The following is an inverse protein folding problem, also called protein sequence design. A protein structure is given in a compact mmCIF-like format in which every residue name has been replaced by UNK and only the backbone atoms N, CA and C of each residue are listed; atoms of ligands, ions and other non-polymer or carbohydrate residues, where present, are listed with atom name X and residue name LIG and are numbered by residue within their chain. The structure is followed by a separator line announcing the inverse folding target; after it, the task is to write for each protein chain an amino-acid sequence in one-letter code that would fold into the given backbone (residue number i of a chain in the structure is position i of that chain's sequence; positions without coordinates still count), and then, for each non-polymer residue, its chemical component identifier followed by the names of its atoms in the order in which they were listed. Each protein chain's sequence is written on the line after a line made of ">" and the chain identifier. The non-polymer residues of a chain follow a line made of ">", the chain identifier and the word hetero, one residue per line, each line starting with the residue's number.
data_IF_927158335187
#
_entry.id   IF_927158335187
#
_cell.length_a   1.000
_cell.length_b   1.000
_cell.length_c   1.000
_cell.angle_alpha   90.00
_cell.angle_beta   90.00
_cell.angle_gamma   90.00
#
_symmetry.space_group_name_H-M   'P 1'
#
loop_
_entity.id
_entity.type
_entity.pdbx_description
1 polymer ?
#
# COMPACT_ATOMS: atom_id res chain seq x y z
N UNK A 1 6.93 4.69 29.60
CA UNK A 1 6.10 6.41 28.28
C UNK A 1 5.44 5.73 27.34
N UNK A 2 3.96 6.16 26.78
CA UNK A 2 3.52 5.80 25.96
C UNK A 2 3.76 6.95 24.70
N UNK A 3 3.98 5.57 23.79
CA UNK A 3 4.39 6.60 22.57
C UNK A 3 3.21 6.90 22.33
N UNK A 4 3.15 8.50 21.82
CA UNK A 4 2.56 9.29 20.73
C UNK A 4 1.43 8.09 19.69
N UNK A 5 0.61 8.03 20.24
CA UNK A 5 -0.44 7.52 18.76
C UNK A 5 0.09 8.55 17.67
N UNK A 6 0.52 9.70 17.72
CA UNK A 6 0.46 10.07 16.18
C UNK A 6 1.41 10.86 15.06
N UNK A 7 2.51 9.51 15.14
CA UNK A 7 3.40 9.93 14.39
C UNK A 7 3.77 8.63 13.40
N UNK A 8 2.77 8.62 11.97
CA UNK A 8 3.50 7.40 11.50
C UNK A 8 4.69 7.86 10.85
N UNK A 9 5.70 6.30 11.50
CA UNK A 9 7.41 6.06 10.89
C UNK A 9 7.30 6.27 9.01
N UNK A 10 8.04 7.11 9.10
CA UNK A 10 8.17 7.21 7.37
C UNK A 10 8.09 5.77 6.43
N UNK A 11 8.57 4.56 7.18
CA UNK A 11 8.53 3.82 6.45
C UNK A 11 7.12 2.72 6.08
N UNK A 12 6.32 3.02 6.98
CA UNK A 12 4.72 2.98 7.20
C UNK A 12 4.14 3.33 6.26
N UNK A 13 4.65 4.52 5.30
CA UNK A 13 3.78 5.17 4.30
C UNK A 13 4.02 4.56 3.06
N UNK A 14 2.29 4.29 2.58
CA UNK A 14 1.88 3.16 1.33
C UNK A 14 2.46 4.08 0.17
N UNK A 15 2.16 5.61 0.13
CA UNK A 15 2.40 6.28 -0.58
C UNK A 15 3.92 7.11 -0.68
N UNK A 16 5.19 6.54 -0.92
CA UNK A 16 6.23 6.89 -0.81
C UNK A 16 6.80 7.95 -1.72
N UNK A 17 6.49 8.11 -3.03
CA UNK A 17 6.98 9.34 -3.61
C UNK A 17 5.80 10.11 -4.25
N UNK A 18 5.06 10.56 -3.05
CA UNK A 18 4.12 11.49 -3.06
C UNK A 18 4.31 12.92 -3.70
N UNK A 19 5.35 13.58 -3.29
CA UNK A 19 5.95 14.38 -4.08
C UNK A 19 6.72 14.58 -5.31
N UNK A 20 7.11 13.41 -5.70
CA UNK A 20 7.43 13.08 -6.81
C UNK A 20 9.07 13.42 -6.81
N UNK A 21 9.75 13.93 -6.25
CA UNK A 21 11.43 13.70 -5.60
C UNK A 21 12.13 12.20 -6.73
N UNK A 22 11.23 11.55 -6.87
CA UNK A 22 12.21 10.26 -7.60
C UNK A 22 11.47 9.92 -8.95
N UNK A 23 11.91 9.69 -10.01
CA UNK A 23 11.10 9.70 -11.25
C UNK A 23 9.92 8.32 -11.22
N UNK A 24 8.90 8.42 -11.96
CA UNK A 24 7.56 8.06 -12.04
C UNK A 24 7.55 6.48 -13.04
N UNK A 25 8.69 6.41 -13.51
CA UNK A 25 8.92 5.16 -14.62
C UNK A 25 8.84 4.16 -14.03
N UNK A 26 8.57 3.26 -14.65
CA UNK A 26 8.06 1.53 -14.46
C UNK A 26 9.57 0.92 -13.22
N UNK A 27 10.88 1.20 -13.87
CA UNK A 27 12.30 0.97 -13.24
C UNK A 27 12.53 1.23 -11.85
N UNK A 28 11.91 2.85 -12.00
CA UNK A 28 11.57 3.33 -10.60
C UNK A 28 10.62 3.30 -9.23
N UNK A 29 9.52 3.07 -10.33
CA UNK A 29 8.40 2.11 -8.97
C UNK A 29 8.63 1.01 -8.63
N UNK A 30 9.29 -0.41 -9.09
CA UNK A 30 9.88 -1.35 -9.03
C UNK A 30 10.84 -1.57 -8.09
N UNK A 31 11.77 -0.44 -7.81
CA UNK A 31 12.54 -0.28 -6.95
C UNK A 31 11.53 -0.10 -5.26
N UNK A 32 10.72 0.94 -5.22
CA UNK A 32 9.99 1.12 -4.15
C UNK A 32 8.86 0.04 -3.86
N UNK A 33 9.24 -1.42 -4.44
CA UNK A 33 8.79 -2.24 -4.12
C UNK A 33 6.77 -2.60 -5.02
N UNK A 34 6.83 -1.39 -6.08
CA UNK A 34 6.05 -1.75 -6.70
C UNK A 34 5.71 -3.02 -7.64
N UNK A 35 4.81 -3.65 -7.84
CA UNK A 35 4.64 -4.76 -8.59
C UNK A 35 5.55 -6.01 -8.13
N UNK A 36 5.88 -6.00 -6.93
CA UNK A 36 6.86 -6.92 -5.92
C UNK A 36 5.12 -8.34 -6.06
N UNK A 37 5.67 -9.14 -6.09
CA UNK A 37 5.05 -10.53 -6.07
C UNK A 37 3.78 -10.42 -6.69
N UNK A 38 3.08 -9.54 -7.62
CA UNK A 38 1.88 -9.48 -8.37
C UNK A 38 1.54 -10.74 -8.56
N UNK A 39 1.93 -11.49 -9.85
CA UNK A 39 1.47 -12.80 -10.07
C UNK A 39 1.36 -13.88 -9.27
N UNK A 40 2.07 -13.74 -7.90
CA UNK A 40 1.96 -14.78 -7.06
C UNK A 40 -0.01 -14.21 -6.30
N UNK A 41 -0.11 -13.08 -6.04
CA UNK A 41 -1.05 -12.57 -5.27
C UNK A 41 -2.15 -12.43 -6.33
N UNK A 42 -2.34 -12.53 -7.57
CA UNK A 42 -3.18 -12.88 -8.70
C UNK A 42 -3.75 -14.38 -8.51
N UNK A 43 -2.55 -14.94 -8.66
CA UNK A 43 -2.91 -16.29 -8.42
C UNK A 43 -3.14 -17.13 -7.58
N UNK A 44 -3.56 -16.07 -6.24
CA UNK A 44 -4.13 -16.79 -5.04
C UNK A 44 -5.74 -16.42 -5.39
N UNK A 45 -6.29 -16.28 -6.21
CA UNK A 45 -7.67 -15.80 -6.65
C UNK A 45 -8.47 -14.91 -6.13
N UNK A 46 -10.05 -14.56 -6.76
CA UNK A 46 -10.39 -13.56 -6.35
C UNK A 46 -11.23 -13.32 -4.86
N UNK A 47 -11.11 -14.22 -4.66
CA UNK A 47 -12.09 -14.37 -3.37
C UNK A 47 -10.76 -14.56 -2.05
N UNK A 48 -9.52 -15.01 -2.31
CA UNK A 48 -8.63 -14.73 -1.04
C UNK A 48 -8.25 -12.84 -1.09
N UNK A 49 -8.36 -12.67 -2.26
CA UNK A 49 -7.97 -11.11 -1.91
C UNK A 49 -8.72 -9.98 -1.69
N UNK A 50 -10.33 -10.88 -1.78
CA UNK A 50 -11.83 -9.87 -1.34
C UNK A 50 -11.52 -9.92 0.55
N UNK A 51 -11.41 -11.24 0.71
CA UNK A 51 -11.47 -11.68 1.98
C UNK A 51 -10.30 -11.00 2.73
N UNK A 52 -8.75 -10.63 2.97
CA UNK A 52 -7.59 -9.84 2.84
C UNK A 52 -7.92 -8.49 2.96
N UNK A 53 -8.17 -7.65 2.05
CA UNK A 53 -9.23 -6.29 2.20
C UNK A 53 -9.70 -6.17 3.32
N UNK A 54 -10.88 -6.89 3.18
CA UNK A 54 -12.45 -7.01 4.47
C UNK A 54 -11.16 -7.18 5.82
N UNK A 55 -10.00 -8.31 5.80
CA UNK A 55 -9.78 -8.53 7.04
C UNK A 55 -8.97 -7.01 7.23
N UNK A 56 -8.21 -5.95 6.57
CA UNK A 56 -7.42 -5.54 6.67
C UNK A 56 -8.26 -4.41 7.54
N UNK A 57 -9.75 -4.05 7.18
CA UNK A 57 -10.46 -3.08 7.70
C UNK A 57 -10.37 -1.86 6.72
N UNK A 58 -9.95 -1.82 5.34
CA UNK A 58 -10.03 -1.09 4.59
C UNK A 58 -11.40 -0.43 4.24
N UNK A 59 -11.60 0.94 4.83
CA UNK A 59 -13.02 1.36 4.42
C UNK A 59 -12.97 2.72 3.20
N UNK A 60 -13.99 3.30 2.64
CA UNK A 60 -14.05 3.59 1.06
C UNK A 60 -13.30 5.02 1.65
N UNK A 61 -12.35 5.75 -0.01
CA UNK A 61 -10.95 6.58 0.50
C UNK A 61 -12.00 8.05 -0.52
N UNK A 62 -13.16 7.64 -0.94
CA UNK A 62 -14.31 8.60 -1.74
C UNK A 62 -14.88 9.74 -0.86
N UNK A 63 -14.71 9.44 0.49
CA UNK A 63 -16.13 10.28 1.22
C UNK A 63 -17.40 9.91 1.74
N UNK A 64 -17.65 9.01 1.16
CA UNK A 64 -18.77 7.93 1.63
C UNK A 64 -18.38 6.90 2.69
N UNK A 65 -17.03 6.78 2.84
CA UNK A 65 -16.07 5.79 3.57
C UNK A 65 -16.38 5.42 4.98
#
# INVERSE_FOLDING_TARGET
>A
MERDKAMLDPKDRIFENLYGFEPTDLKSAMKRGDFSNTAELVGKGADWIIDEVKASGLRGRGGAG
#
